data_IF_582279375203
#
_entry.id   IF_582279375203
#
_cell.length_a   1.000
_cell.length_b   1.000
_cell.length_c   1.000
_cell.angle_alpha   90.00
_cell.angle_beta   90.00
_cell.angle_gamma   90.00
#
_symmetry.space_group_name_H-M   'P 1'
#
loop_
_entity.id
_entity.type
_entity.pdbx_description
1 polymer ?
#
# COMPACT_ATOMS: atom_id res chain seq x y z
N UNK A 1 -9.60 -22.64 15.82
CA UNK A 1 -8.84 -21.10 15.85
C UNK A 1 -8.62 -21.57 14.27
N UNK A 2 -9.46 -21.06 13.16
CA UNK A 2 -9.24 -20.81 11.63
C UNK A 2 -7.95 -19.97 11.35
N UNK A 3 -6.91 -21.20 10.35
CA UNK A 3 -6.06 -20.81 9.59
C UNK A 3 -5.86 -19.72 8.90
N UNK A 4 -5.77 -18.06 8.91
CA UNK A 4 -6.07 -17.42 7.79
C UNK A 4 -4.51 -17.55 6.83
N UNK A 5 -5.00 -17.51 5.60
CA UNK A 5 -4.02 -17.94 4.41
C UNK A 5 -3.89 -16.69 3.45
N UNK A 6 -2.57 -16.20 3.91
CA UNK A 6 -2.12 -14.69 3.45
C UNK A 6 -1.04 -15.04 2.47
N UNK A 7 -0.71 -14.27 1.34
CA UNK A 7 0.43 -14.22 0.20
C UNK A 7 1.15 -13.08 0.27
N UNK A 8 2.81 -13.48 0.87
CA UNK A 8 3.21 -12.42 0.99
C UNK A 8 4.08 -11.93 -0.27
N UNK A 9 4.33 -10.07 -0.42
CA UNK A 9 4.31 -9.11 -1.15
C UNK A 9 5.31 -8.69 -0.75
N UNK A 10 6.12 -7.91 -1.71
CA UNK A 10 6.73 -6.91 -1.78
C UNK A 10 6.31 -5.80 -2.97
N UNK A 11 6.16 -4.72 -2.00
CA UNK A 11 6.00 -3.70 -3.44
C UNK A 11 6.98 -2.83 -3.32
N UNK A 12 7.51 -2.20 -4.15
CA UNK A 12 8.44 -0.53 -4.60
C UNK A 12 7.52 0.21 -4.76
N UNK A 13 7.32 1.49 -4.00
CA UNK A 13 5.61 2.01 -4.49
C UNK A 13 6.67 3.67 -3.79
N UNK A 14 6.24 4.48 -4.68
CA UNK A 14 6.25 6.06 -4.48
C UNK A 14 5.28 6.57 -5.11
N UNK A 15 5.06 7.94 -4.23
CA UNK A 15 4.02 8.97 -4.17
C UNK A 15 4.18 9.01 -6.23
N UNK A 16 3.00 9.84 -7.03
CA UNK A 16 3.17 9.97 -8.20
C UNK A 16 4.46 10.54 -8.81
N UNK A 17 4.84 11.78 -8.11
CA UNK A 17 5.89 12.28 -8.43
C UNK A 17 7.02 12.27 -7.82
N UNK A 18 7.39 11.21 -7.33
CA UNK A 18 8.75 10.59 -6.97
C UNK A 18 8.80 10.23 -5.32
N UNK A 19 7.97 11.31 -4.64
CA UNK A 19 8.20 11.29 -3.55
C UNK A 19 7.96 9.79 -2.49
N UNK A 20 9.16 9.83 -1.84
CA UNK A 20 9.22 8.89 -0.92
C UNK A 20 8.28 8.18 -0.16
N UNK A 21 7.75 7.00 0.80
CA UNK A 21 7.05 6.58 1.07
C UNK A 21 7.71 7.22 2.62
N UNK A 22 7.11 7.41 3.83
CA UNK A 22 7.94 7.07 5.03
C UNK A 22 8.10 5.72 5.67
N UNK A 23 9.57 5.59 6.39
CA UNK A 23 9.63 4.32 6.50
C UNK A 23 8.64 4.14 7.98
N UNK A 24 8.45 3.09 8.39
CA UNK A 24 7.93 2.19 9.74
C UNK A 24 5.99 3.27 9.14
N UNK A 25 5.55 3.65 7.84
CA UNK A 25 3.97 3.86 7.59
C UNK A 25 3.59 2.72 7.56
N UNK A 26 2.39 2.46 8.37
CA UNK A 26 1.56 1.45 8.42
C UNK A 26 0.58 1.07 6.84
N UNK A 27 1.04 -0.54 6.62
CA UNK A 27 0.01 -0.51 5.47
C UNK A 27 -0.92 -1.13 5.72
N UNK A 28 -2.63 -1.13 5.26
CA UNK A 28 -3.76 -1.10 6.06
C UNK A 28 -4.45 -2.15 4.85
N UNK A 29 -4.82 -3.25 5.01
CA UNK A 29 -6.15 -3.38 4.02
C UNK A 29 -6.83 -2.44 3.65
N UNK A 30 -7.04 -2.17 2.47
CA UNK A 30 -8.24 -0.32 2.20
C UNK A 30 -9.59 -1.05 2.41
N UNK A 31 -10.00 -2.26 2.92
CA UNK A 31 -11.87 -2.63 2.83
C UNK A 31 -11.65 -2.88 4.31
N UNK A 32 -10.93 -3.85 4.86
CA UNK A 32 -11.40 -4.01 6.01
C UNK A 32 -10.45 -3.36 7.10
N UNK A 33 -9.18 -2.37 6.81
CA UNK A 33 -8.92 -1.30 7.63
C UNK A 33 -7.90 -2.02 8.75
N UNK A 34 -7.30 -4.11 8.09
CA UNK A 34 -6.86 -4.49 8.99
C UNK A 34 -5.41 -4.09 8.97
N UNK A 35 -4.14 -3.70 9.40
CA UNK A 35 -2.40 -3.74 9.44
C UNK A 35 -2.17 -5.02 8.51
N UNK A 36 -1.15 -4.77 7.98
CA UNK A 36 -1.17 -5.91 6.48
C UNK A 36 0.18 -6.12 6.30
N UNK A 37 0.52 -5.21 6.57
CA UNK A 37 2.52 -4.92 6.68
C UNK A 37 2.81 -2.94 6.68
N UNK A 38 3.96 -2.88 6.93
CA UNK A 38 4.88 -1.65 7.08
C UNK A 38 5.51 -1.22 5.60
N UNK A 39 6.19 0.17 5.89
CA UNK A 39 6.90 0.52 4.48
C UNK A 39 8.42 0.17 4.92
N UNK A 40 9.39 -0.46 4.40
CA UNK A 40 10.55 -0.48 4.96
C UNK A 40 11.31 0.42 4.64
N UNK A 41 12.74 0.33 4.60
CA UNK A 41 13.92 0.92 3.46
C UNK A 41 13.13 1.25 2.44
N UNK A 42 13.64 2.34 1.68
CA UNK A 42 13.97 2.02 -0.12
C UNK A 42 12.63 2.44 -0.12
N UNK A 43 11.39 2.62 0.25
CA UNK A 43 9.45 2.99 0.18
C UNK A 43 9.79 1.57 -0.69
N UNK A 44 9.93 0.57 -0.05
CA UNK A 44 9.47 -0.75 0.05
C UNK A 44 8.72 -1.36 0.94
N UNK A 45 6.87 -1.59 0.76
CA UNK A 45 6.28 -1.97 1.28
C UNK A 45 6.54 -3.64 1.33
N UNK A 46 6.27 -4.15 2.71
CA UNK A 46 6.78 -5.30 2.86
C UNK A 46 4.88 -6.04 3.83
N UNK A 47 4.24 -7.03 2.91
CA UNK A 47 2.64 -6.90 3.51
C UNK A 47 2.75 -8.41 2.95
N UNK A 48 1.62 -8.66 3.46
CA UNK A 48 0.43 -9.91 3.67
C UNK A 48 -1.01 -10.02 2.83
N UNK A 49 -1.25 -10.39 1.84
CA UNK A 49 -2.80 -9.96 1.98
C UNK A 49 -3.32 -11.27 1.42
N UNK A 50 -4.68 -11.71 1.77
CA UNK A 50 -5.76 -12.49 1.97
C UNK A 50 -6.15 -13.17 0.15
N UNK A 51 -5.92 -11.42 -0.28
CA UNK A 51 -6.93 -11.57 -1.43
C UNK A 51 -6.15 -11.12 -2.64
N UNK A 52 -6.08 -11.79 -4.06
CA UNK A 52 -5.24 -11.85 -4.81
C UNK A 52 -5.36 -10.28 -5.62
N UNK A 53 -6.23 -9.48 -5.71
CA UNK A 53 -6.92 -8.06 -6.01
C UNK A 53 -7.38 -7.59 -4.52
N UNK A 54 -6.64 -6.12 -4.98
CA UNK A 54 -7.59 -5.45 -3.73
C UNK A 54 -6.52 -4.07 -3.96
N UNK A 55 -6.75 -3.11 -2.51
CA UNK A 55 -5.82 -1.65 -2.33
C UNK A 55 -5.68 -1.76 -1.42
N UNK A 56 -4.64 -1.59 -0.51
CA UNK A 56 -4.09 -0.96 0.80
C UNK A 56 -4.03 0.27 0.90
N UNK A 57 -4.17 1.03 1.95
CA UNK A 57 -3.95 2.20 2.47
C UNK A 57 -2.24 2.16 2.88
N UNK A 58 -1.64 2.77 2.83
CA UNK A 58 -0.30 3.16 3.31
C UNK A 58 -0.27 4.88 3.99
N UNK A 59 -0.50 4.53 5.46
CA UNK A 59 -1.03 5.82 6.36
C UNK A 59 0.46 6.38 7.28
N UNK A 60 0.75 7.37 7.55
CA UNK A 60 1.78 7.79 8.41
C UNK A 60 1.96 9.21 9.18
N UNK A 61 -0.11 9.26 8.41
CA UNK A 61 -0.25 10.11 9.39
C UNK A 61 -1.87 10.16 9.79
N UNK A 62 -2.84 11.17 10.38
CA UNK A 62 -4.31 10.92 10.18
C UNK A 62 -4.64 12.27 9.43
N UNK A 63 -3.31 13.26 8.65
CA UNK A 63 -4.54 13.80 7.68
C UNK A 63 -5.10 13.13 6.88
N UNK A 64 -5.60 13.89 5.54
CA UNK A 64 -6.07 13.41 4.72
C UNK A 64 -4.46 13.11 3.62
N UNK A 65 -3.89 13.94 3.68
CA UNK A 65 -2.24 14.07 2.45
C UNK A 65 -1.92 13.21 3.52
N UNK A 66 -1.76 12.65 4.36
CA UNK A 66 -0.63 11.66 5.30
C UNK A 66 -0.95 10.11 4.95
N UNK A 67 -1.59 9.60 4.19
CA UNK A 67 -2.00 8.96 3.46
C UNK A 67 -2.20 8.98 1.75
N UNK A 68 -1.67 7.12 1.54
CA UNK A 68 -2.12 7.11 0.20
C UNK A 68 -2.65 5.36 0.11
N UNK A 69 -3.03 5.75 -1.19
CA UNK A 69 -3.82 3.57 -1.64
C UNK A 69 -2.89 3.33 -2.85
N UNK A 70 -2.75 2.30 -2.62
CA UNK A 70 -1.61 1.30 -3.65
C UNK A 70 -2.96 0.17 -4.00
N UNK A 71 -3.26 -0.05 -5.62
CA UNK A 71 -4.28 -1.20 -6.09
C UNK A 71 -3.00 -2.38 -6.52
N UNK A 72 -3.31 -3.41 -6.41
CA UNK A 72 -2.91 -4.16 -6.43
C UNK A 72 -3.49 -5.57 -6.75
N UNK A 73 -2.99 -6.27 -8.13
CA UNK A 73 -3.32 -7.68 -8.51
C UNK A 73 -1.83 -8.57 -8.51
N UNK A 74 -2.19 -9.59 -7.91
CA UNK A 74 -0.97 -11.03 -7.94
C UNK A 74 -1.52 -11.83 -9.23
N UNK A 75 -0.45 -12.19 -9.57
CA UNK A 75 -0.52 -13.78 -10.85
C UNK A 75 -0.75 -14.59 -9.54
N UNK A 76 -0.42 -16.03 -10.34
CA UNK A 76 -0.74 -17.41 -10.17
C UNK A 76 0.11 -17.36 -8.18
N UNK A 77 0.00 -18.39 -7.69
CA UNK A 77 0.75 -18.27 -6.10
C UNK A 77 2.20 -19.10 -6.94
N UNK A 78 3.30 -19.02 -6.59
CA UNK A 78 4.61 -19.14 -6.56
C UNK A 78 5.48 -19.00 -4.81
N UNK A 79 6.77 -19.70 -5.56
CA UNK A 79 7.20 -20.01 -3.85
C UNK A 79 7.76 -18.65 -3.18
N UNK A 80 8.57 -18.25 -4.65
CA UNK A 80 8.72 -16.68 -4.45
C UNK A 80 8.04 -15.55 -4.04
N UNK A 81 8.12 -14.69 -3.36
CA UNK A 81 7.00 -13.56 -3.08
C UNK A 81 7.63 -12.69 -4.46
N UNK A 82 6.67 -12.03 -4.77
CA UNK A 82 6.67 -11.44 -6.23
C UNK A 82 7.19 -9.82 -5.96
N UNK A 83 7.94 -8.65 -6.36
CA UNK A 83 8.16 -7.65 -6.26
C UNK A 83 7.53 -7.38 -7.29
N UNK A 84 6.42 -6.22 -6.60
CA UNK A 84 5.68 -5.00 -7.46
C UNK A 84 5.93 -3.53 -7.87
N UNK A 85 6.15 -3.28 -9.02
CA UNK A 85 6.57 -1.72 -9.12
C UNK A 85 4.77 -0.75 -9.45
N UNK A 86 4.29 -0.31 -8.23
CA UNK A 86 3.18 0.33 -8.12
C UNK A 86 3.68 1.73 -7.51
N UNK A 87 2.65 2.81 -8.37
CA UNK A 87 2.42 4.12 -7.38
C UNK A 87 1.48 3.73 -6.50
N UNK A 88 2.10 5.04 -5.63
CA UNK A 88 0.89 5.26 -4.49
C UNK A 88 -0.09 6.28 -4.79
N UNK A 89 -1.26 6.02 -4.87
CA UNK A 89 -2.08 7.51 -5.42
C UNK A 89 -2.33 8.19 -4.21
N UNK A 90 -2.66 9.74 -4.24
CA UNK A 90 -2.82 10.32 -3.14
C UNK A 90 -4.27 9.54 -2.61
N UNK A 91 -4.66 9.74 -1.14
CA UNK A 91 -5.78 8.89 -0.89
C UNK A 91 -6.96 10.05 -0.71
N UNK A 92 -6.71 11.06 -0.72
CA UNK A 92 -7.43 12.75 -1.03
C UNK A 92 -7.05 12.89 -2.48
N UNK A 93 -8.00 13.25 -3.68
CA UNK A 93 -7.88 13.87 -5.04
C UNK A 93 -7.15 15.82 -4.10
N UNK A 94 -5.72 15.88 -3.88
CA UNK A 94 -5.33 17.40 -3.33
C UNK A 94 -6.32 17.88 -4.73
N UNK A 95 -7.24 19.02 -3.44
CA UNK A 95 -8.31 19.78 -4.11
C UNK A 95 -7.48 20.57 -5.42
N UNK A 96 -8.27 19.92 -6.51
CA UNK A 96 -8.56 20.68 -7.79
C UNK A 96 -8.68 22.03 -7.55
N UNK A 97 -7.43 23.21 -7.54
CA UNK A 97 -8.53 24.57 -7.75
C UNK A 97 -9.39 24.94 -6.60
N UNK A 98 -9.32 25.86 -5.86
CA UNK A 98 -10.53 26.84 -5.97
C UNK A 98 -9.39 28.16 -5.47
N UNK A 99 -8.83 28.67 -6.46
CA UNK A 99 -7.80 29.76 -6.41
C UNK A 99 -8.74 31.00 -6.42
N UNK A 100 -9.36 32.04 -6.32
CA UNK A 100 -10.17 32.99 -7.19
C UNK A 100 -11.59 32.88 -7.23
#
# INVERSE_FOLDING_TARGET
YPTRVARPVLVESRMPRGEPLPFAAEVLDAHSGQSVGAVGQGSRLVLRVEQDRGSVRVRWGNEPQQQCLVDYALGPRETTPPVLQLACRPASAAARERTL
#
